data_IF_491086463352
#
_entry.id   IF_491086463352
#
_cell.length_a   1.000
_cell.length_b   1.000
_cell.length_c   1.000
_cell.angle_alpha   90.00
_cell.angle_beta   90.00
_cell.angle_gamma   90.00
#
_symmetry.space_group_name_H-M   'P 1'
#
loop_
_entity.id
_entity.type
_entity.pdbx_description
1 polymer ?
#
# COMPACT_ATOMS: atom_id res chain seq x y z
N UNK A 1 -21.26 -21.37 9.79
CA UNK A 1 -21.37 -19.83 10.26
C UNK A 1 -20.36 -19.01 10.39
N UNK A 2 -20.51 -18.07 9.96
CA UNK A 2 -18.85 -17.21 10.18
C UNK A 2 -19.44 -16.60 11.49
N UNK A 3 -18.20 -16.74 12.73
CA UNK A 3 -18.80 -16.09 13.92
C UNK A 3 -17.86 -14.74 13.75
N UNK A 4 -19.37 -14.21 14.00
CA UNK A 4 -19.30 -12.29 13.57
C UNK A 4 -18.99 -12.08 14.79
N UNK A 5 -18.54 -12.56 15.89
CA UNK A 5 -17.97 -11.85 17.20
C UNK A 5 -16.46 -11.77 16.68
N UNK A 6 -15.72 -11.96 15.49
CA UNK A 6 -14.83 -11.22 14.58
C UNK A 6 -14.75 -9.85 14.25
N UNK A 7 -15.50 -9.45 14.43
CA UNK A 7 -15.68 -7.95 13.44
C UNK A 7 -14.90 -7.22 14.67
N UNK A 8 -14.40 -5.92 14.78
CA UNK A 8 -14.21 -5.00 15.42
C UNK A 8 -15.50 -3.94 15.63
N UNK A 9 -15.15 -4.20 17.08
CA UNK A 9 -16.48 -3.52 17.74
C UNK A 9 -15.90 -1.82 17.67
N UNK A 10 -16.53 -1.18 17.04
CA UNK A 10 -16.41 0.41 16.77
C UNK A 10 -16.34 0.92 18.56
N UNK A 11 -14.92 1.43 18.53
CA UNK A 11 -14.29 1.62 20.11
C UNK A 11 -15.79 3.12 20.20
N UNK A 12 -16.28 3.73 19.58
CA UNK A 12 -17.24 5.07 19.55
C UNK A 12 -18.09 4.57 20.45
N UNK A 13 -18.89 3.11 20.32
CA UNK A 13 -19.93 3.17 21.24
C UNK A 13 -19.29 1.73 22.00
N UNK A 14 -18.66 1.26 22.51
CA UNK A 14 -18.03 0.52 23.79
C UNK A 14 -18.74 1.53 24.73
N UNK A 15 -19.01 0.34 25.92
CA UNK A 15 -18.84 0.81 27.34
C UNK A 15 -18.10 1.84 27.83
N UNK A 16 -18.51 3.06 28.22
CA UNK A 16 -18.08 4.11 29.02
C UNK A 16 -18.07 4.52 30.64
N UNK A 17 -17.08 3.89 30.82
CA UNK A 17 -17.25 4.52 32.50
C UNK A 17 -17.02 5.78 32.80
N UNK A 18 -18.28 6.05 33.91
CA UNK A 18 -17.97 7.69 34.44
C UNK A 18 -17.41 7.64 35.66
N UNK A 19 -16.96 9.26 36.14
CA UNK A 19 -16.59 9.31 36.90
C UNK A 19 -17.18 8.96 38.24
N UNK A 20 -18.94 8.66 38.41
CA UNK A 20 -19.24 8.22 39.48
C UNK A 20 -19.36 5.99 39.72
N UNK A 21 -18.56 6.18 38.86
CA UNK A 21 -18.88 4.54 38.16
C UNK A 21 -19.85 3.67 38.00
N UNK A 22 -20.73 4.32 36.97
CA UNK A 22 -21.68 4.14 36.59
C UNK A 22 -21.38 4.00 34.90
N UNK A 23 -21.46 2.65 34.41
CA UNK A 23 -21.12 2.48 32.74
C UNK A 23 -22.32 2.70 31.85
N UNK A 24 -22.55 3.56 31.17
CA UNK A 24 -22.71 4.05 29.56
C UNK A 24 -23.11 3.35 28.62
N UNK A 25 -23.69 3.25 28.00
CA UNK A 25 -23.39 2.25 26.47
C UNK A 25 -23.81 3.14 25.02
N UNK A 26 -23.61 2.46 23.85
CA UNK A 26 -24.09 2.96 22.88
C UNK A 26 -24.13 4.04 22.75
N UNK A 27 -24.82 4.59 22.10
CA UNK A 27 -25.30 6.74 21.84
C UNK A 27 -24.71 7.29 22.64
N UNK A 28 -25.33 7.12 24.27
CA UNK A 28 -25.12 7.70 24.97
C UNK A 28 -23.49 7.69 24.99
N UNK A 29 -22.35 6.46 25.04
CA UNK A 29 -21.14 7.05 25.04
C UNK A 29 -20.32 7.52 24.04
N UNK A 30 -21.15 7.30 22.42
CA UNK A 30 -20.69 8.21 21.89
C UNK A 30 -20.31 9.20 22.12
N UNK A 31 -21.83 10.31 22.28
CA UNK A 31 -22.09 11.73 22.31
C UNK A 31 -21.37 12.14 23.83
N UNK A 32 -21.24 11.25 24.47
CA UNK A 32 -20.01 12.01 25.43
C UNK A 32 -18.73 12.19 25.06
N UNK A 33 -18.33 10.51 24.35
CA UNK A 33 -16.92 10.47 24.00
C UNK A 33 -16.83 11.81 22.47
N UNK A 34 -17.54 12.39 21.84
CA UNK A 34 -17.75 13.55 20.71
C UNK A 34 -18.00 14.84 22.05
N UNK A 35 -18.07 14.96 22.89
CA UNK A 35 -18.31 15.72 23.75
C UNK A 35 -16.70 16.16 24.51
N UNK A 36 -16.47 14.80 24.59
CA UNK A 36 -15.07 15.17 25.14
C UNK A 36 -13.54 15.67 24.21
N UNK A 37 -14.18 15.21 23.19
CA UNK A 37 -13.37 15.65 21.91
C UNK A 37 -13.99 17.29 21.63
N UNK A 38 -14.55 17.83 22.38
CA UNK A 38 -14.75 19.58 22.16
C UNK A 38 -15.86 19.24 20.25
N UNK A 39 -16.42 18.20 20.65
CA UNK A 39 -17.61 18.18 19.20
C UNK A 39 -17.06 17.51 18.34
N UNK A 40 -18.15 17.08 17.15
CA UNK A 40 -17.84 16.09 15.71
C UNK A 40 -17.53 17.38 15.02
N UNK A 41 -17.05 18.79 14.76
CA UNK A 41 -16.29 19.51 13.63
C UNK A 41 -15.15 19.12 14.31
N UNK A 42 -14.82 18.82 15.42
CA UNK A 42 -13.32 19.05 16.06
C UNK A 42 -13.10 17.41 15.37
N UNK A 43 -13.73 16.70 15.79
CA UNK A 43 -12.78 14.54 14.99
C UNK A 43 -13.03 14.85 13.54
N UNK A 44 -13.91 15.42 12.78
CA UNK A 44 -14.01 15.73 11.59
C UNK A 44 -12.45 16.38 10.94
N UNK A 45 -12.32 17.55 11.33
CA UNK A 45 -10.83 18.11 11.14
C UNK A 45 -9.73 17.20 11.90
N UNK A 46 -9.52 16.74 12.56
CA UNK A 46 -8.43 15.64 13.11
C UNK A 46 -8.49 14.58 11.79
N UNK A 47 -9.61 14.12 11.75
CA UNK A 47 -9.64 12.75 10.50
C UNK A 47 -8.91 13.28 8.95
N UNK A 48 -9.88 14.61 8.86
CA UNK A 48 -9.29 15.34 7.40
C UNK A 48 -7.94 15.75 7.58
N UNK A 49 -7.36 15.88 8.22
CA UNK A 49 -5.52 15.99 8.82
C UNK A 49 -5.15 15.17 8.66
N UNK A 50 -5.38 14.21 9.18
CA UNK A 50 -4.94 12.57 9.09
C UNK A 50 -4.73 12.12 7.81
N UNK A 51 -6.21 12.16 7.24
CA UNK A 51 -6.03 11.95 5.75
C UNK A 51 -5.06 12.66 4.60
N UNK A 52 -4.76 13.87 5.35
CA UNK A 52 -4.14 14.38 3.94
C UNK A 52 -2.76 14.24 4.50
N UNK A 53 -2.19 13.64 5.43
CA UNK A 53 -0.87 13.66 6.24
C UNK A 53 -0.49 12.03 5.26
N UNK A 54 -1.36 11.07 5.70
CA UNK A 54 -1.25 9.60 4.57
C UNK A 54 -1.28 10.02 3.28
N UNK A 55 -1.91 10.65 2.62
CA UNK A 55 -2.34 11.14 1.22
C UNK A 55 -0.62 11.74 0.80
N UNK A 56 -0.01 13.19 1.76
CA UNK A 56 1.39 13.10 1.33
C UNK A 56 2.26 12.27 1.32
N UNK A 57 2.21 11.17 2.84
CA UNK A 57 3.14 10.51 2.68
C UNK A 57 3.23 9.24 1.48
N UNK A 58 2.34 8.97 0.75
CA UNK A 58 1.65 7.92 -0.24
C UNK A 58 2.41 8.63 -1.28
N UNK A 59 2.17 9.67 -1.39
CA UNK A 59 2.93 10.52 -2.72
C UNK A 59 3.95 10.72 -2.80
N UNK A 60 4.87 11.39 -1.70
CA UNK A 60 6.39 10.87 -1.56
C UNK A 60 6.92 9.38 -1.80
N UNK A 61 6.22 8.56 -1.30
CA UNK A 61 6.51 7.26 -1.24
C UNK A 61 6.66 6.96 -2.54
N UNK A 62 5.55 7.25 -3.51
CA UNK A 62 5.18 6.59 -5.22
C UNK A 62 6.14 7.67 -5.66
N UNK A 63 6.68 8.71 -5.77
CA UNK A 63 7.35 9.63 -6.13
C UNK A 63 8.99 9.09 -5.84
N UNK A 64 9.27 8.67 -5.05
CA UNK A 64 10.81 7.79 -4.24
C UNK A 64 11.11 6.22 -5.12
N UNK A 65 9.70 5.45 -5.03
CA UNK A 65 9.68 4.38 -6.29
C UNK A 65 9.61 4.88 -7.78
N UNK A 66 9.42 5.61 -8.00
CA UNK A 66 9.66 6.18 -9.75
C UNK A 66 11.06 6.19 -10.07
N UNK A 67 11.40 7.08 -8.94
CA UNK A 67 13.13 7.43 -9.00
C UNK A 67 14.27 6.62 -8.84
N UNK A 68 13.66 5.67 -8.02
CA UNK A 68 14.21 4.26 -7.72
C UNK A 68 14.23 3.30 -8.94
N UNK A 69 13.51 3.04 -10.25
CA UNK A 69 13.34 2.07 -10.80
C UNK A 69 14.19 1.65 -11.64
N UNK A 70 15.43 0.75 -11.60
CA UNK A 70 16.53 0.47 -12.25
C UNK A 70 16.03 0.24 -13.86
N UNK A 71 16.60 0.69 -14.57
CA UNK A 71 16.91 0.55 -16.02
C UNK A 71 16.83 -1.19 -16.13
N UNK A 72 15.86 -1.64 -16.98
CA UNK A 72 16.03 -3.30 -17.08
C UNK A 72 17.39 -3.34 -17.57
N UNK A 73 18.26 -4.22 -17.40
CA UNK A 73 19.24 -4.71 -18.01
C UNK A 73 18.60 -5.14 -20.04
N UNK A 74 19.44 -4.17 -20.61
CA UNK A 74 19.21 -4.74 -21.86
C UNK A 74 19.24 -5.98 -22.43
N UNK A 75 18.25 -6.65 -23.24
CA UNK A 75 18.44 -7.78 -23.41
C UNK A 75 19.51 -8.34 -24.42
N UNK A 76 20.03 -9.04 -23.47
CA UNK A 76 21.73 -9.52 -24.07
C UNK A 76 21.26 -10.67 -25.58
N UNK A 77 21.43 -9.88 -26.36
CA UNK A 77 21.33 -10.75 -28.01
C UNK A 77 21.58 -12.43 -27.72
N UNK A 78 20.36 -13.01 -27.70
CA UNK A 78 20.65 -14.18 -28.04
C UNK A 78 21.79 -14.78 -28.42
N UNK A 79 22.70 -15.50 -28.40
CA UNK A 79 23.26 -16.30 -29.21
C UNK A 79 22.43 -17.45 -30.12
N UNK A 80 22.15 -16.67 -31.35
CA UNK A 80 21.77 -17.64 -32.22
C UNK A 80 22.57 -19.03 -32.47
N UNK A 81 22.00 -20.23 -31.76
CA UNK A 81 22.16 -21.82 -32.11
C UNK A 81 22.31 -21.39 -33.92
N UNK A 82 23.24 -21.43 -34.56
CA UNK A 82 23.51 -21.53 -35.60
C UNK A 82 23.53 -23.18 -35.48
N UNK A 83 22.57 -23.95 -36.78
CA UNK A 83 22.75 -25.44 -36.95
C UNK A 83 23.96 -25.45 -37.78
N UNK A 84 25.20 -26.19 -37.62
CA UNK A 84 26.52 -26.26 -38.20
C UNK A 84 26.39 -27.92 -39.05
N UNK A 85 25.59 -27.73 -40.09
CA UNK A 85 25.27 -29.00 -40.70
C UNK A 85 26.26 -28.51 -41.93
N UNK A 86 27.09 -29.43 -42.65
CA UNK A 86 27.32 -29.42 -43.74
C UNK A 86 28.87 -28.22 -44.42
N UNK A 87 29.91 -29.10 -44.20
CA UNK A 87 30.95 -28.70 -45.44
C UNK A 87 30.24 -29.24 -46.75
N UNK A 88 31.07 -28.35 -47.32
CA UNK A 88 32.26 -29.02 -48.45
C UNK A 88 33.20 -27.78 -48.61
N UNK A 89 34.56 -28.55 -49.10
CA UNK A 89 35.49 -27.53 -49.39
C UNK A 89 35.57 -26.76 -50.38
N UNK A 90 35.84 -25.29 -50.57
CA UNK A 90 36.53 -24.40 -51.72
C UNK A 90 37.42 -23.83 -51.53
N UNK A 91 39.05 -23.86 -51.60
CA UNK A 91 39.46 -23.27 -51.50
C UNK A 91 39.93 -22.24 -52.90
N UNK A 92 39.72 -20.98 -53.04
CA UNK A 92 39.97 -20.53 -54.52
C UNK A 92 41.40 -20.30 -54.45
N UNK A 93 42.68 -20.66 -55.23
CA UNK A 93 43.85 -20.45 -55.47
C UNK A 93 44.25 -19.33 -55.65
N UNK A 94 45.60 -19.04 -55.24
CA UNK A 94 46.14 -17.87 -54.78
C UNK A 94 46.60 -17.56 -56.71
N UNK A 95 46.58 -16.32 -57.05
CA UNK A 95 47.18 -16.06 -58.48
C UNK A 95 48.55 -16.17 -58.06
N UNK A 96 49.43 -16.46 -59.04
CA UNK A 96 50.83 -16.28 -59.80
C UNK A 96 51.58 -17.57 -60.53
#
# INVERSE_FOLDING_TARGET
MANDNNKPKDPWYNPLQMPNGDTITGCAAFNRRVKEKGGMQTIIKEVAIKAGQAAAIAAVAAYEAEQTTPTPPAPRPARSRQPTSRQPEHTPGNLH
#
